data_IF_443475352759
#
_entry.id   IF_443475352759
#
_cell.length_a   1.000
_cell.length_b   1.000
_cell.length_c   1.000
_cell.angle_alpha   90.00
_cell.angle_beta   90.00
_cell.angle_gamma   90.00
#
_symmetry.space_group_name_H-M   'P 1'
#
loop_
_entity.id
_entity.type
_entity.pdbx_description
1 polymer ?
#
# COMPACT_ATOMS: atom_id res chain seq x y z
N UNK A 1 -23.42 10.64 -20.86
CA UNK A 1 -23.40 10.73 -19.52
C UNK A 1 -22.11 11.29 -19.56
N UNK A 2 -21.41 12.35 -18.79
CA UNK A 2 -20.03 12.51 -18.42
C UNK A 2 -19.34 12.43 -17.68
N UNK A 3 -18.21 11.92 -17.52
CA UNK A 3 -17.21 11.78 -16.48
C UNK A 3 -16.45 12.60 -15.72
N UNK A 4 -16.92 12.41 -14.27
CA UNK A 4 -16.51 13.82 -13.30
C UNK A 4 -14.48 13.57 -13.24
N UNK A 5 -14.08 12.19 -13.45
CA UNK A 5 -12.62 12.06 -13.36
C UNK A 5 -12.41 11.67 -14.62
N UNK A 6 -11.12 12.29 -15.38
CA UNK A 6 -10.44 11.09 -16.48
C UNK A 6 -9.18 11.34 -16.29
N UNK A 7 -8.61 9.96 -15.66
CA UNK A 7 -7.03 9.63 -15.60
C UNK A 7 -6.62 9.20 -16.92
N UNK A 8 -5.38 10.42 -17.52
CA UNK A 8 -4.55 9.97 -18.94
C UNK A 8 -3.32 9.94 -18.52
N UNK A 9 -2.52 9.41 -19.53
CA UNK A 9 -0.77 9.53 -19.57
C UNK A 9 -0.12 8.88 -18.25
N UNK A 10 -0.58 7.53 -18.70
CA UNK A 10 -0.33 6.29 -17.54
C UNK A 10 -0.46 5.03 -18.24
N UNK A 11 -0.11 4.24 -17.05
CA UNK A 11 0.02 2.49 -17.90
C UNK A 11 -1.33 1.94 -16.73
N UNK A 12 -2.45 1.78 -17.61
CA UNK A 12 -3.63 1.70 -16.22
C UNK A 12 -4.10 -0.36 -16.76
N UNK A 13 -3.36 -0.75 -15.72
CA UNK A 13 -3.31 -2.49 -15.66
C UNK A 13 -5.05 -2.63 -15.55
N UNK A 14 -5.70 -3.17 -16.50
CA UNK A 14 -7.63 -3.59 -16.06
C UNK A 14 -7.85 -4.53 -15.26
N UNK A 15 -6.83 -5.87 -15.42
CA UNK A 15 -7.01 -7.06 -15.02
C UNK A 15 -7.35 -7.65 -15.47
N UNK A 16 -8.52 -7.69 -16.11
CA UNK A 16 -9.45 -8.54 -17.28
C UNK A 16 -8.81 -10.15 -17.86
N UNK A 17 -9.25 -10.28 -18.23
CA UNK A 17 -9.08 -12.07 -18.70
C UNK A 17 -8.13 -11.88 -20.34
N UNK A 18 -7.97 -10.51 -20.32
CA UNK A 18 -6.50 -10.42 -21.75
C UNK A 18 -5.46 -9.65 -21.14
N UNK A 19 -5.37 -9.29 -19.74
CA UNK A 19 -4.35 -8.44 -18.91
C UNK A 19 -4.15 -7.12 -19.70
N UNK A 20 -5.37 -6.34 -20.19
CA UNK A 20 -5.27 -5.53 -21.31
C UNK A 20 -4.33 -4.15 -19.91
N UNK A 21 -3.57 -3.46 -20.91
CA UNK A 21 -2.96 -2.08 -20.37
C UNK A 21 -3.61 -1.12 -21.43
N UNK A 22 -3.76 0.16 -20.60
CA UNK A 22 -4.61 1.21 -21.52
C UNK A 22 -4.25 2.51 -20.63
N UNK A 23 -4.32 2.94 -21.65
CA UNK A 23 -3.62 4.86 -21.13
C UNK A 23 -4.47 5.77 -20.54
N UNK A 24 -5.32 5.33 -20.62
CA UNK A 24 -6.78 6.23 -19.91
C UNK A 24 -8.43 5.66 -18.93
N UNK A 25 -8.39 6.43 -18.07
CA UNK A 25 -9.87 5.59 -17.34
C UNK A 25 -10.62 6.69 -17.03
N UNK A 26 -12.01 6.54 -17.14
CA UNK A 26 -13.11 7.64 -16.96
C UNK A 26 -13.77 6.96 -16.08
N UNK A 27 -14.65 8.08 -14.61
CA UNK A 27 -15.01 7.53 -13.42
C UNK A 27 -15.76 8.73 -13.82
N UNK A 28 -17.17 7.71 -13.13
CA UNK A 28 -18.72 8.79 -12.84
C UNK A 28 -19.33 7.87 -11.47
N UNK A 29 -19.47 8.60 -10.52
CA UNK A 29 -19.40 8.39 -9.29
C UNK A 29 -18.61 7.58 -8.52
N UNK A 30 -18.79 6.29 -7.87
CA UNK A 30 -17.85 5.22 -7.59
C UNK A 30 -17.83 4.07 -8.66
N UNK A 31 -17.81 3.96 -10.06
CA UNK A 31 -18.17 3.43 -11.21
C UNK A 31 -16.68 3.35 -11.90
N UNK A 32 -16.46 2.38 -12.56
CA UNK A 32 -15.47 3.01 -13.53
C UNK A 32 -16.41 2.74 -14.73
N UNK A 33 -16.25 3.79 -15.80
CA UNK A 33 -17.25 4.12 -16.84
C UNK A 33 -16.71 3.55 -17.96
N UNK A 34 -15.86 3.92 -18.49
CA UNK A 34 -14.63 3.11 -19.47
C UNK A 34 -13.13 3.38 -19.47
N UNK A 35 -12.82 2.64 -20.40
CA UNK A 35 -11.14 2.57 -20.50
C UNK A 35 -10.84 3.04 -21.52
N UNK A 36 -8.93 2.98 -22.14
CA UNK A 36 -8.83 3.65 -23.29
C UNK A 36 -9.50 4.49 -23.82
N UNK A 37 -9.66 4.24 -25.12
CA UNK A 37 -10.09 5.84 -26.11
C UNK A 37 -11.33 6.25 -25.61
N UNK A 38 -12.63 5.45 -25.38
CA UNK A 38 -13.83 5.10 -24.79
C UNK A 38 -13.88 5.91 -23.66
N UNK A 39 -13.25 6.37 -23.10
CA UNK A 39 -12.86 7.19 -21.36
C UNK A 39 -12.34 8.12 -22.03
N UNK A 40 -11.67 8.78 -23.07
CA UNK A 40 -11.66 10.23 -23.46
C UNK A 40 -13.12 10.69 -23.88
N UNK A 41 -13.43 10.12 -24.80
CA UNK A 41 -15.08 10.26 -25.16
C UNK A 41 -15.75 10.55 -23.97
N UNK A 42 -15.61 10.84 -23.16
CA UNK A 42 -16.82 10.57 -21.62
C UNK A 42 -16.51 12.39 -21.28
N UNK A 43 -14.60 12.77 -21.48
CA UNK A 43 -15.23 14.56 -21.04
C UNK A 43 -15.95 15.18 -21.57
N UNK A 44 -16.69 16.62 -20.09
CA UNK A 44 -16.97 17.07 -20.15
C UNK A 44 -16.82 18.26 -19.70
N UNK A 45 -17.38 19.78 -20.01
CA UNK A 45 -17.09 20.77 -19.61
C UNK A 45 -16.49 20.95 -17.27
N UNK A 46 -17.06 19.64 -17.15
CA UNK A 46 -17.19 19.60 -15.12
C UNK A 46 -16.08 18.66 -15.25
N UNK A 47 -15.73 17.86 -16.27
CA UNK A 47 -14.76 16.46 -16.05
C UNK A 47 -13.46 16.80 -15.33
N UNK A 48 -12.90 16.54 -14.42
CA UNK A 48 -11.62 16.39 -13.84
C UNK A 48 -10.73 15.69 -14.67
N UNK A 49 -9.64 16.22 -15.20
CA UNK A 49 -8.77 15.54 -15.79
C UNK A 49 -7.25 15.70 -15.00
N UNK A 50 -6.80 14.28 -14.86
CA UNK A 50 -5.82 14.02 -13.77
C UNK A 50 -5.01 12.99 -14.91
N UNK A 51 -3.38 13.98 -14.58
CA UNK A 51 -2.31 13.82 -15.51
C UNK A 51 -1.58 12.74 -14.55
N UNK A 52 -1.19 11.46 -15.11
CA UNK A 52 -0.56 10.12 -14.63
C UNK A 52 0.83 10.50 -14.48
N UNK A 53 1.36 11.57 -15.68
CA UNK A 53 2.72 11.42 -15.70
C UNK A 53 3.89 10.48 -16.08
N UNK A 54 3.06 9.13 -16.83
CA UNK A 54 3.39 7.88 -16.95
C UNK A 54 3.19 7.02 -15.44
N UNK A 55 2.84 7.69 -14.79
CA UNK A 55 2.69 6.74 -13.16
C UNK A 55 1.67 5.72 -14.05
N UNK A 56 2.03 4.59 -12.98
CA UNK A 56 1.00 3.28 -13.30
C UNK A 56 -0.21 3.20 -12.54
N UNK A 57 -1.89 2.25 -12.86
CA UNK A 57 -2.98 2.45 -11.72
C UNK A 57 -2.91 0.57 -12.02
N UNK A 58 -3.67 0.45 -11.23
CA UNK A 58 -3.82 -0.86 -10.54
C UNK A 58 -5.38 -0.93 -9.64
N UNK A 59 -6.13 -1.91 -10.35
CA UNK A 59 -6.75 -2.24 -9.45
C UNK A 59 -6.87 -2.48 -7.77
N UNK A 60 -7.66 -1.80 -6.75
CA UNK A 60 -7.49 -2.11 -4.86
C UNK A 60 -7.01 -3.58 -4.64
N UNK A 61 -5.95 -3.53 -4.13
CA UNK A 61 -5.35 -5.14 -3.57
C UNK A 61 -6.70 -5.64 -2.60
N UNK A 62 -7.26 -6.62 -2.52
CA UNK A 62 -8.07 -7.91 -2.15
C UNK A 62 -6.75 -8.44 -1.86
N UNK A 63 -6.88 -8.70 -0.59
CA UNK A 63 -6.09 -9.89 0.12
C UNK A 63 -7.19 -10.72 0.43
N UNK A 64 -6.84 -12.07 0.12
CA UNK A 64 -7.77 -13.33 0.45
C UNK A 64 -7.33 -14.04 1.43
N UNK A 65 -5.69 -13.65 1.61
CA UNK A 65 -5.33 -14.41 2.97
C UNK A 65 -4.56 -13.82 3.80
N UNK A 66 -5.09 -12.67 4.89
CA UNK A 66 -4.62 -12.47 5.76
C UNK A 66 -4.73 -13.14 7.01
N UNK A 67 -3.37 -13.04 7.84
CA UNK A 67 -3.96 -13.06 9.02
C UNK A 67 -4.18 -11.77 9.70
N UNK A 68 -4.78 -11.04 9.91
CA UNK A 68 -4.90 -9.32 10.55
C UNK A 68 -5.46 -9.44 12.10
N UNK A 69 -5.41 -10.46 13.13
CA UNK A 69 -4.63 -10.69 14.37
C UNK A 69 -3.70 -10.32 14.63
N UNK A 70 -2.68 -11.60 13.61
CA UNK A 70 -1.39 -11.32 14.16
C UNK A 70 -0.53 -10.22 13.20
N UNK A 71 -1.03 -9.22 12.04
CA UNK A 71 -0.60 -8.29 11.81
C UNK A 71 -0.66 -7.38 13.02
N UNK A 72 -2.18 -7.42 13.72
CA UNK A 72 -2.45 -5.65 14.51
C UNK A 72 -1.15 -6.46 15.56
N UNK A 73 -0.83 -7.25 16.14
CA UNK A 73 -0.36 -7.62 17.34
C UNK A 73 1.31 -7.10 17.01
N UNK A 74 1.36 -7.62 15.68
CA UNK A 74 3.35 -6.98 15.22
C UNK A 74 3.29 -5.57 14.89
N UNK A 75 2.31 -5.25 14.38
CA UNK A 75 2.31 -3.56 14.19
C UNK A 75 2.30 -2.67 15.60
N UNK A 76 1.75 -3.35 17.15
CA UNK A 76 2.27 -3.03 18.10
C UNK A 76 3.86 -3.42 18.78
N UNK A 77 3.82 -4.28 18.15
CA UNK A 77 5.13 -5.00 18.62
C UNK A 77 6.19 -4.18 18.20
N UNK A 78 7.87 -4.44 18.24
CA UNK A 78 9.33 -4.15 17.87
C UNK A 78 9.36 -5.26 16.97
N UNK A 79 9.52 -4.38 15.61
CA UNK A 79 9.91 -5.58 14.47
C UNK A 79 11.63 -5.89 14.80
N UNK A 80 12.32 -6.81 14.90
CA UNK A 80 13.00 -7.36 15.13
C UNK A 80 13.96 -8.19 14.13
N UNK A 81 13.43 -7.89 12.88
CA UNK A 81 13.92 -9.00 11.76
C UNK A 81 14.87 -8.39 11.55
N UNK A 82 16.04 -8.91 10.42
CA UNK A 82 16.82 -8.50 10.15
C UNK A 82 16.18 -8.84 8.68
N UNK A 83 17.08 -7.25 8.09
CA UNK A 83 18.36 -6.39 8.49
C UNK A 83 18.17 -5.30 9.30
N UNK A 84 16.52 -4.92 9.95
CA UNK A 84 17.09 -3.56 10.70
C UNK A 84 16.86 -3.95 12.36
N UNK A 85 17.40 -5.33 12.74
CA UNK A 85 18.48 -5.89 13.46
C UNK A 85 19.47 -6.61 13.18
N UNK A 86 20.73 -6.43 13.81
CA UNK A 86 21.86 -6.92 13.08
C UNK A 86 22.97 -7.32 14.41
N UNK A 87 22.07 -7.08 15.59
CA UNK A 87 22.58 -6.72 17.07
C UNK A 87 21.70 -6.80 18.03
N UNK A 88 22.24 -7.57 19.27
CA UNK A 88 21.73 -7.52 20.90
C UNK A 88 21.48 -6.26 20.90
N UNK A 89 22.26 -5.30 21.01
CA UNK A 89 22.32 -3.84 21.22
C UNK A 89 21.12 -2.89 20.59
N UNK A 90 21.15 -3.29 18.75
CA UNK A 90 19.64 -3.18 17.82
C UNK A 90 18.84 -3.20 18.68
N UNK A 91 18.67 -4.44 19.32
CA UNK A 91 17.21 -4.47 19.94
C UNK A 91 17.23 -4.23 21.47
N UNK A 92 17.86 -4.07 22.32
CA UNK A 92 17.76 -2.92 23.24
C UNK A 92 17.35 -1.53 23.06
N UNK A 93 18.03 -1.10 22.01
CA UNK A 93 17.92 -0.04 21.55
C UNK A 93 16.42 0.15 21.39
N UNK A 94 15.51 -0.22 20.06
CA UNK A 94 14.20 -0.33 20.03
C UNK A 94 13.60 -0.25 21.35
N UNK A 95 13.88 -1.26 21.94
CA UNK A 95 13.30 -1.67 23.42
C UNK A 95 13.44 0.10 24.35
N UNK A 96 14.37 0.50 24.20
CA UNK A 96 14.49 1.78 25.06
C UNK A 96 13.24 2.66 24.44
N UNK A 97 13.25 2.73 23.00
CA UNK A 97 12.64 4.08 22.52
C UNK A 97 11.45 3.44 22.69
N UNK A 98 10.96 2.43 22.72
CA UNK A 98 9.64 1.90 23.20
C UNK A 98 8.94 2.24 24.06
N UNK A 99 9.97 1.71 25.45
CA UNK A 99 9.40 2.34 26.77
C UNK A 99 9.50 3.65 26.97
N UNK A 100 10.39 4.55 26.27
CA UNK A 100 9.83 5.94 26.03
C UNK A 100 8.18 6.20 26.32
N UNK A 101 7.77 5.98 25.56
CA UNK A 101 5.96 6.22 25.76
C UNK A 101 5.51 5.64 26.19
N UNK A 102 5.15 4.75 27.42
CA UNK A 102 4.99 3.79 27.70
C UNK A 102 4.94 3.77 29.38
N UNK A 103 3.82 3.31 30.28
CA UNK A 103 4.17 3.66 31.89
C UNK A 103 4.71 2.49 32.07
N UNK A 104 4.66 2.79 33.44
CA UNK A 104 5.54 1.24 34.19
C UNK A 104 5.20 0.39 34.55
N UNK A 105 5.51 -1.02 34.29
CA UNK A 105 4.83 -2.44 34.38
C UNK A 105 4.17 -2.45 32.80
N UNK A 106 3.82 -2.05 31.64
CA UNK A 106 3.67 -2.35 30.41
C UNK A 106 4.37 -3.40 30.06
N UNK A 107 3.87 -4.19 29.27
CA UNK A 107 5.04 -5.38 28.62
C UNK A 107 5.41 -4.73 27.40
N UNK A 108 6.45 -4.87 27.03
CA UNK A 108 7.24 -4.71 25.29
C UNK A 108 7.53 -6.25 24.95
N UNK A 109 6.49 -6.27 23.38
CA UNK A 109 7.03 -7.51 22.84
C UNK A 109 7.47 -7.33 21.75
N UNK A 110 8.71 -8.02 21.64
CA UNK A 110 9.16 -8.13 20.17
C UNK A 110 8.93 -9.12 19.01
N UNK A 111 9.17 -9.47 17.82
CA UNK A 111 9.34 -10.58 17.27
C UNK A 111 9.70 -10.15 15.86
N UNK A 112 10.11 -12.09 15.36
CA UNK A 112 11.15 -12.14 14.11
C UNK A 112 12.46 -11.72 14.30
N UNK A 113 12.76 -11.54 15.73
CA UNK A 113 14.54 -12.12 15.67
C UNK A 113 14.62 -13.10 15.52
N UNK A 114 16.16 -13.17 14.82
CA UNK A 114 17.00 -14.69 14.29
C UNK A 114 18.12 -14.44 14.92
N UNK A 115 18.87 -15.44 16.28
CA UNK A 115 19.68 -15.52 16.39
C UNK A 115 20.95 -15.40 15.41
N UNK A 116 20.53 -16.60 14.58
CA UNK A 116 21.26 -16.88 13.39
C UNK A 116 22.35 -15.86 12.56
N UNK A 117 21.91 -14.69 12.51
CA UNK A 117 21.83 -13.36 11.97
C UNK A 117 22.52 -12.25 13.00
N UNK A 118 22.34 -12.07 13.98
CA UNK A 118 23.17 -11.35 15.20
C UNK A 118 24.81 -11.32 14.96
N UNK A 119 25.25 -10.02 15.14
CA UNK A 119 26.97 -10.12 15.06
C UNK A 119 27.16 -10.96 16.30
N UNK A 120 26.59 -11.20 17.18
CA UNK A 120 27.19 -11.84 18.65
C UNK A 120 27.09 -13.34 18.49
#
# INVERSE_FOLDING_TARGET
>A
MKADYIFTNGEIHTVDENDSIVDSIAVIGDRIAAVGNDAKNLKGDCTKIIDLEGRSIVPGFIDAHLHMGVLGINLLSIDCRYPYVKSIEDIKEKIREKAKGLPPGVWIRGWGYDHLKLKE
#
